data_IF_332838143258
#
_entry.id   IF_332838143258
#
_cell.length_a   1.000
_cell.length_b   1.000
_cell.length_c   1.000
_cell.angle_alpha   90.00
_cell.angle_beta   90.00
_cell.angle_gamma   90.00
#
_symmetry.space_group_name_H-M   'P 1'
#
loop_
_entity.id
_entity.type
_entity.pdbx_description
1 polymer ?
#
# COMPACT_ATOMS: atom_id res chain seq x y z
N UNK A 1 63.23 15.27 -3.59
CA UNK A 1 63.01 16.03 -3.08
C UNK A 1 61.36 15.88 -3.91
N UNK A 2 60.37 16.67 -3.67
CA UNK A 2 58.65 15.99 -3.65
C UNK A 2 58.38 17.21 -4.04
N UNK A 3 57.27 16.22 -4.89
CA UNK A 3 56.32 16.66 -5.90
C UNK A 3 54.82 15.90 -6.26
N UNK A 4 53.79 16.23 -5.38
CA UNK A 4 52.96 16.05 -5.27
C UNK A 4 51.55 16.69 -6.10
N UNK A 5 51.52 16.42 -7.22
CA UNK A 5 50.02 17.45 -7.75
C UNK A 5 48.87 16.55 -8.03
N UNK A 6 47.68 16.28 -7.88
CA UNK A 6 46.46 17.38 -7.68
C UNK A 6 45.57 16.58 -8.11
N UNK A 7 44.45 15.78 -8.19
CA UNK A 7 43.26 15.21 -8.62
C UNK A 7 42.47 16.49 -9.33
N UNK A 8 42.24 16.08 -10.33
CA UNK A 8 41.29 17.15 -11.67
C UNK A 8 39.70 17.57 -11.04
N UNK A 9 39.83 18.57 -11.23
CA UNK A 9 38.34 19.38 -11.10
C UNK A 9 37.74 18.85 -11.87
N UNK A 10 36.40 18.35 -11.73
CA UNK A 10 35.16 17.70 -12.37
C UNK A 10 34.63 19.09 -12.14
N UNK A 11 34.08 20.26 -13.64
CA UNK A 11 33.13 21.34 -13.84
C UNK A 11 31.72 20.74 -14.06
N UNK A 12 30.90 21.48 -13.63
CA UNK A 12 29.55 21.34 -13.10
C UNK A 12 28.94 21.67 -14.51
N UNK A 13 29.95 22.32 -15.67
CA UNK A 13 28.86 23.19 -16.36
C UNK A 13 28.46 22.64 -17.72
N UNK A 14 28.32 21.23 -17.84
CA UNK A 14 27.89 20.62 -18.96
C UNK A 14 26.67 20.07 -19.56
N UNK A 15 25.57 20.59 -18.53
CA UNK A 15 24.64 20.16 -18.16
C UNK A 15 23.42 20.66 -19.09
N UNK A 16 23.88 21.84 -19.98
CA UNK A 16 23.02 22.65 -20.39
C UNK A 16 23.16 22.40 -22.09
N UNK A 17 21.80 21.42 -22.50
CA UNK A 17 21.79 20.57 -23.80
C UNK A 17 20.27 20.06 -24.25
N UNK A 18 19.07 21.44 -23.98
CA UNK A 18 18.22 20.48 -23.71
C UNK A 18 17.61 20.59 -25.61
N UNK A 19 18.01 19.75 -26.20
CA UNK A 19 17.45 19.86 -27.45
C UNK A 19 15.89 19.09 -27.37
N UNK A 20 14.61 20.25 -27.84
CA UNK A 20 13.67 19.66 -27.88
C UNK A 20 13.24 18.60 -29.32
N UNK A 21 12.07 17.80 -28.41
CA UNK A 21 11.13 17.04 -30.06
C UNK A 21 9.82 17.18 -29.65
N UNK A 22 9.27 18.03 -30.65
CA UNK A 22 7.90 18.18 -30.82
C UNK A 22 7.04 17.07 -30.99
N UNK A 23 5.75 17.02 -30.32
CA UNK A 23 4.46 16.80 -30.59
C UNK A 23 4.07 15.38 -31.37
N UNK A 24 3.13 14.57 -30.99
CA UNK A 24 2.22 13.91 -31.28
C UNK A 24 2.20 12.51 -31.83
N UNK A 25 1.50 11.47 -31.45
CA UNK A 25 -0.19 11.40 -31.10
C UNK A 25 -0.97 11.36 -30.38
N UNK A 26 -2.29 11.04 -30.56
CA UNK A 26 -3.68 10.43 -29.46
C UNK A 26 -3.52 8.72 -29.58
N UNK A 27 -4.57 8.11 -28.59
CA UNK A 27 -5.30 7.31 -29.14
C UNK A 27 -4.78 6.27 -27.18
N UNK A 28 -6.37 5.68 -26.58
CA UNK A 28 -7.55 5.08 -26.87
C UNK A 28 -7.83 4.95 -25.34
N UNK A 29 -8.97 4.85 -25.11
CA UNK A 29 -10.02 4.42 -24.07
C UNK A 29 -10.23 3.36 -24.28
N UNK A 30 -9.75 2.23 -23.09
CA UNK A 30 -10.69 0.44 -23.26
C UNK A 30 -11.03 0.40 -21.48
N UNK A 31 -11.95 0.56 -21.42
CA UNK A 31 -12.36 -0.14 -19.90
C UNK A 31 -12.58 -1.47 -20.12
N UNK A 32 -13.22 -2.31 -18.86
CA UNK A 32 -13.61 -3.80 -18.73
C UNK A 32 -12.16 -4.79 -18.79
N UNK A 33 -12.16 -5.43 -18.13
CA UNK A 33 -13.77 -6.60 -16.51
C UNK A 33 -12.96 -7.31 -15.99
N UNK A 34 -13.32 -7.08 -14.65
CA UNK A 34 -13.09 -7.99 -14.02
C UNK A 34 -13.52 -9.17 -13.96
N UNK A 35 -12.26 -10.27 -13.36
CA UNK A 35 -12.71 -11.96 -13.64
C UNK A 35 -12.85 -12.14 -11.89
N UNK A 36 -13.54 -12.68 -11.16
CA UNK A 36 -13.51 -13.47 -9.79
C UNK A 36 -13.15 -14.52 -10.60
N UNK A 37 -12.69 -15.49 -9.85
CA UNK A 37 -12.06 -16.54 -10.14
C UNK A 37 -12.30 -17.23 -8.38
N UNK A 38 -13.69 -18.21 -8.61
CA UNK A 38 -14.07 -19.34 -7.72
C UNK A 38 -13.22 -20.28 -7.26
N UNK A 39 -13.12 -20.41 -5.92
CA UNK A 39 -12.45 -21.53 -5.16
C UNK A 39 -13.07 -22.39 -4.67
N UNK A 40 -13.03 -23.86 -5.32
CA UNK A 40 -13.80 -24.87 -4.56
C UNK A 40 -12.30 -25.78 -3.88
N UNK A 41 -12.83 -26.45 -2.81
CA UNK A 41 -11.36 -27.27 -1.96
C UNK A 41 -11.63 -28.31 -2.30
N UNK A 42 -11.10 -29.61 -3.04
CA UNK A 42 -10.60 -30.86 -3.22
C UNK A 42 -9.76 -31.54 -2.20
N UNK A 43 -10.01 -32.29 -1.64
CA UNK A 43 -9.57 -33.21 -0.30
C UNK A 43 -8.21 -34.02 -0.67
N UNK A 44 -7.48 -34.59 0.33
CA UNK A 44 -6.52 -35.12 0.30
C UNK A 44 -6.47 -36.96 -0.31
N UNK A 45 -5.91 -37.34 -0.75
CA UNK A 45 -5.37 -38.29 0.21
C UNK A 45 -3.35 -38.07 0.32
N UNK A 46 -2.89 -38.45 1.43
CA UNK A 46 -1.83 -38.49 1.38
C UNK A 46 -0.79 -39.90 0.99
N UNK A 47 0.03 -40.37 0.65
CA UNK A 47 0.63 -41.40 0.79
C UNK A 47 2.47 -41.15 0.55
N UNK A 48 2.86 -41.92 1.47
CA UNK A 48 4.90 -41.17 2.05
C UNK A 48 5.16 -42.11 1.94
N UNK A 49 6.59 -41.55 1.27
CA UNK A 49 7.99 -41.63 1.40
C UNK A 49 8.72 -41.66 -0.14
N UNK A 50 10.43 -41.58 -0.12
CA UNK A 50 11.00 -40.87 0.68
C UNK A 50 11.86 -40.31 -0.25
N UNK A 51 12.62 -39.78 0.72
CA UNK A 51 13.30 -38.46 0.57
C UNK A 51 14.43 -38.02 -0.84
N UNK A 52 14.01 -37.15 -1.51
CA UNK A 52 15.11 -36.89 -3.12
C UNK A 52 15.09 -35.49 -2.80
N UNK A 53 16.19 -34.65 -1.95
CA UNK A 53 15.97 -33.27 -2.02
C UNK A 53 16.04 -32.90 -3.86
N UNK A 54 14.74 -32.46 -4.06
CA UNK A 54 15.10 -31.28 -5.47
C UNK A 54 16.01 -29.94 -4.79
N UNK A 55 17.21 -30.17 -5.51
CA UNK A 55 18.18 -28.92 -5.35
C UNK A 55 17.59 -27.86 -6.11
N UNK A 56 15.99 -27.39 -5.30
CA UNK A 56 15.13 -26.15 -6.55
C UNK A 56 16.43 -25.35 -6.75
N UNK A 57 16.38 -24.45 -7.15
CA UNK A 57 17.61 -23.35 -7.41
C UNK A 57 16.58 -22.52 -7.44
N UNK A 58 17.04 -21.97 -6.18
CA UNK A 58 15.64 -20.55 -5.61
C UNK A 58 16.06 -19.90 -6.41
N UNK A 59 15.17 -19.33 -7.30
CA UNK A 59 15.16 -18.03 -8.67
C UNK A 59 15.22 -17.11 -7.68
N UNK A 60 16.79 -16.28 -8.21
CA UNK A 60 16.65 -15.15 -7.07
C UNK A 60 15.58 -14.27 -7.49
N UNK A 61 14.66 -13.81 -6.87
CA UNK A 61 13.96 -12.89 -7.54
C UNK A 61 14.87 -11.50 -7.68
N UNK A 62 14.69 -10.78 -8.83
CA UNK A 62 15.33 -9.77 -9.55
C UNK A 62 14.58 -8.95 -8.36
N UNK A 63 15.57 -7.80 -7.60
CA UNK A 63 14.84 -6.62 -6.80
C UNK A 63 14.76 -6.00 -8.15
N UNK A 64 13.36 -5.31 -7.92
CA UNK A 64 13.19 -4.41 -9.23
C UNK A 64 13.48 -2.84 -8.68
N UNK A 65 13.87 -2.07 -9.83
CA UNK A 65 14.63 -1.17 -9.66
C UNK A 65 13.64 0.13 -9.77
N UNK A 66 13.92 1.03 -8.82
CA UNK A 66 12.84 2.45 -8.76
C UNK A 66 13.25 3.26 -9.50
N UNK A 67 12.05 4.00 -10.35
CA UNK A 67 12.41 4.22 -11.19
C UNK A 67 11.45 5.77 -11.08
N UNK A 68 12.44 6.63 -11.55
CA UNK A 68 11.54 8.73 -11.26
C UNK A 68 10.66 8.81 -12.22
N UNK A 69 9.43 9.05 -11.75
CA UNK A 69 8.28 9.69 -12.70
C UNK A 69 8.33 11.15 -11.66
N UNK A 70 8.20 11.92 -12.89
CA UNK A 70 7.64 13.33 -12.75
C UNK A 70 6.49 13.81 -13.23
N UNK A 71 5.53 14.06 -12.27
CA UNK A 71 4.38 14.50 -12.26
C UNK A 71 4.15 15.94 -12.04
N UNK A 72 3.99 16.76 -13.65
CA UNK A 72 3.55 17.96 -12.44
C UNK A 72 1.80 17.81 -12.20
N UNK A 73 1.62 18.66 -11.25
CA UNK A 73 0.39 19.33 -10.44
C UNK A 73 0.53 20.76 -9.78
N UNK A 74 -1.21 20.98 -9.34
CA UNK A 74 -1.38 22.19 -8.82
C UNK A 74 -0.91 21.99 -7.82
N UNK A 75 -0.68 23.32 -7.38
CA UNK A 75 0.10 23.77 -5.59
C UNK A 75 -1.11 23.54 -4.85
N UNK A 76 -2.56 23.21 -5.10
CA UNK A 76 -3.54 22.91 -4.15
C UNK A 76 -3.29 21.49 -3.69
N UNK A 77 -3.26 20.67 -4.61
CA UNK A 77 -2.91 19.63 -5.09
C UNK A 77 -1.78 18.53 -4.23
N UNK A 78 -0.61 19.42 -3.87
CA UNK A 78 0.46 18.92 -3.73
C UNK A 78 0.43 19.44 -1.98
N UNK A 79 0.07 20.47 -1.77
CA UNK A 79 -0.05 20.72 -0.55
C UNK A 79 -1.33 19.80 0.04
N UNK A 80 -2.28 19.44 -0.35
CA UNK A 80 -3.14 18.49 0.01
C UNK A 80 -2.75 17.13 0.03
N UNK A 81 -1.55 16.83 -0.54
CA UNK A 81 -0.97 15.73 -0.62
C UNK A 81 -0.30 15.53 0.63
N UNK A 82 0.75 16.31 0.61
CA UNK A 82 1.82 16.75 1.99
C UNK A 82 0.83 16.74 2.94
N UNK A 83 -0.31 17.11 3.51
CA UNK A 83 -1.26 17.22 4.52
C UNK A 83 -1.71 15.43 5.17
N UNK A 84 -2.25 15.19 3.74
CA UNK A 84 -2.84 14.03 3.84
C UNK A 84 -1.58 12.77 4.16
N UNK A 85 -0.70 13.15 3.66
CA UNK A 85 0.55 11.99 4.17
C UNK A 85 1.02 12.10 5.25
N UNK A 86 1.08 13.06 5.84
CA UNK A 86 1.54 13.36 7.29
C UNK A 86 0.66 13.06 7.89
N UNK A 87 -0.59 13.09 7.81
CA UNK A 87 -1.58 12.61 9.00
C UNK A 87 -1.86 10.96 8.47
N UNK A 88 -1.39 10.16 7.24
CA UNK A 88 -1.34 9.14 7.81
C UNK A 88 0.20 8.28 8.49
N UNK A 89 1.28 8.57 8.47
CA UNK A 89 2.26 9.01 8.95
C UNK A 89 2.37 9.21 10.44
N UNK A 90 1.78 10.42 10.96
CA UNK A 90 1.47 10.32 12.28
C UNK A 90 0.18 9.64 12.88
N UNK A 91 -0.83 8.80 11.93
CA UNK A 91 -1.64 7.38 12.23
C UNK A 91 -1.19 6.31 11.78
N UNK A 92 0.55 5.97 11.60
CA UNK A 92 0.52 4.86 11.44
C UNK A 92 2.11 4.62 11.68
N UNK A 93 2.94 4.86 13.14
CA UNK A 93 3.76 4.41 13.28
C UNK A 93 4.87 3.58 12.31
N UNK A 94 3.99 2.27 12.05
CA UNK A 94 5.24 1.83 11.24
C UNK A 94 4.13 1.37 9.74
N UNK A 95 4.74 0.73 8.41
CA UNK A 95 4.26 0.95 7.38
C UNK A 95 3.29 -0.33 7.44
N UNK A 96 2.10 -0.18 7.14
CA UNK A 96 1.21 -1.16 6.74
C UNK A 96 0.67 -2.48 6.00
N UNK A 97 1.16 -3.33 5.91
CA UNK A 97 0.99 -3.52 4.45
C UNK A 97 -0.53 -3.87 4.70
N UNK A 98 -0.88 -4.20 3.17
CA UNK A 98 -2.66 -4.02 2.93
C UNK A 98 -3.07 -4.75 3.11
N UNK A 99 -3.11 -6.05 3.80
CA UNK A 99 -3.93 -7.11 4.60
C UNK A 99 -3.97 -6.52 5.86
N UNK A 100 -3.39 -5.93 6.35
CA UNK A 100 -3.25 -5.52 7.61
C UNK A 100 -4.11 -3.72 8.19
N UNK A 101 -4.31 -3.41 6.89
CA UNK A 101 -5.51 -2.09 6.91
C UNK A 101 -6.28 -2.56 7.09
N UNK A 102 -6.66 -1.34 8.57
CA UNK A 102 -7.97 -0.84 9.07
C UNK A 102 -8.78 0.25 8.37
N UNK A 103 -10.06 -0.41 8.09
CA UNK A 103 -10.59 0.91 7.02
C UNK A 103 -12.16 0.92 7.67
N UNK A 104 -12.79 1.65 7.98
CA UNK A 104 -13.84 2.19 8.28
C UNK A 104 -14.76 1.14 8.67
N UNK A 105 -15.00 0.63 7.22
CA UNK A 105 -16.17 -0.62 7.48
C UNK A 105 -15.70 -1.69 8.53
N UNK A 106 -14.78 -1.96 8.54
CA UNK A 106 -14.08 -2.88 9.71
C UNK A 106 -14.31 -2.70 10.64
N UNK A 107 -13.79 -1.41 11.21
CA UNK A 107 -14.38 -0.72 12.66
C UNK A 107 -15.77 -0.75 12.85
N UNK A 108 -16.68 -0.96 11.77
CA UNK A 108 -18.01 -0.75 12.23
C UNK A 108 -18.67 -1.70 12.63
N UNK A 109 -17.86 -3.03 11.54
CA UNK A 109 -18.22 -4.38 12.00
C UNK A 109 -17.76 -4.67 13.30
N UNK A 110 -16.48 -4.62 13.72
CA UNK A 110 -15.86 -4.99 15.21
C UNK A 110 -16.82 -4.22 16.20
N UNK A 111 -17.14 -3.14 15.86
CA UNK A 111 -18.18 -2.03 16.83
C UNK A 111 -19.48 -2.97 17.12
N UNK A 112 -20.33 -3.13 15.81
CA UNK A 112 -21.29 -4.16 16.13
C UNK A 112 -21.27 -5.85 16.75
N UNK A 113 -20.07 -6.19 16.59
CA UNK A 113 -19.54 -7.66 17.28
C UNK A 113 -19.24 -7.25 18.75
N UNK A 114 -18.90 -6.28 19.26
CA UNK A 114 -18.29 -5.51 20.61
C UNK A 114 -19.78 -5.52 21.16
N UNK A 115 -21.23 -4.71 20.82
CA UNK A 115 -21.73 -4.61 21.14
C UNK A 115 -22.75 -5.41 21.39
N UNK A 116 -23.03 -6.70 20.18
CA UNK A 116 -23.75 -7.86 20.37
C UNK A 116 -22.93 -9.12 21.21
N UNK A 117 -21.59 -9.08 21.94
CA UNK A 117 -21.07 -9.57 22.64
C UNK A 117 -21.84 -9.19 24.02
N UNK A 118 -21.74 -7.91 24.16
CA UNK A 118 -22.68 -7.33 26.00
C UNK A 118 -24.05 -8.08 25.59
N UNK A 119 -24.24 -8.20 27.55
CA UNK A 119 -25.21 -8.71 27.52
C UNK A 119 -26.46 -7.77 28.03
N UNK A 120 -26.83 -6.83 26.68
CA UNK A 120 -27.97 -5.88 26.69
C UNK A 120 -29.38 -6.35 26.05
N UNK A 121 -30.06 -5.84 26.97
CA UNK A 121 -31.59 -6.04 26.59
C UNK A 121 -31.75 -5.25 25.60
N UNK A 122 -31.44 -5.90 23.72
CA UNK A 122 -32.26 -4.74 22.94
C UNK A 122 -33.13 -4.30 22.39
N UNK A 123 -34.00 -4.86 23.32
CA UNK A 123 -35.77 -4.50 22.67
C UNK A 123 -36.15 -3.60 24.14
N UNK A 124 -35.50 -3.62 25.04
CA UNK A 124 -35.49 -2.18 26.12
C UNK A 124 -34.98 -0.99 25.71
N UNK A 125 -33.81 -0.91 24.55
CA UNK A 125 -33.24 0.03 24.06
C UNK A 125 -33.44 1.09 23.04
N UNK A 126 -34.26 2.18 23.41
CA UNK A 126 -35.19 2.64 22.25
C UNK A 126 -34.47 4.80 22.31
N UNK A 127 -33.39 4.78 22.96
CA UNK A 127 -32.58 5.58 22.64
C UNK A 127 -30.91 5.49 22.57
N UNK A 128 -29.96 6.54 22.15
CA UNK A 128 -28.87 6.29 22.40
C UNK A 128 -28.40 6.78 23.65
N UNK A 129 -29.04 7.58 24.22
CA UNK A 129 -28.62 8.22 25.95
C UNK A 129 -28.89 6.76 27.08
N UNK A 130 -30.02 6.32 26.44
CA UNK A 130 -30.12 5.03 27.43
C UNK A 130 -29.12 3.82 27.02
N UNK A 131 -28.76 3.51 25.88
CA UNK A 131 -27.33 2.95 25.01
C UNK A 131 -26.50 2.91 26.16
N UNK A 132 -25.97 4.42 26.23
CA UNK A 132 -24.82 5.05 26.91
C UNK A 132 -24.71 4.59 28.36
N UNK A 133 -25.74 4.91 28.72
CA UNK A 133 -26.32 4.57 30.48
C UNK A 133 -25.74 2.97 30.76
N UNK A 134 -26.55 2.22 30.02
CA UNK A 134 -26.39 0.75 29.95
C UNK A 134 -24.65 0.05 29.46
N UNK A 135 -23.91 1.09 28.96
CA UNK A 135 -22.62 0.65 28.68
C UNK A 135 -21.79 1.02 29.60
N UNK A 136 -22.39 1.87 30.41
CA UNK A 136 -21.66 3.32 31.75
C UNK A 136 -20.78 4.05 30.83
N UNK A 137 -20.89 4.37 29.72
CA UNK A 137 -19.89 5.60 28.29
C UNK A 137 -20.51 7.17 28.67
#
# INVERSE_FOLDING_TARGET
MTGKKRMGNLSLSSFGGVSRPLEREETEVVETKALESSFEPQALPQEAAPQGEPKTKAKKRRKETLTTINIKIERKQQRWLQDTAQQVRDNNETAVPPNERVYPQHLIGAAIELLKAQDLDWEAIHSIEELKEALSL
#
